data_IF_628983339555
#
_entry.id   IF_628983339555
#
_cell.length_a   1.000
_cell.length_b   1.000
_cell.length_c   1.000
_cell.angle_alpha   90.00
_cell.angle_beta   90.00
_cell.angle_gamma   90.00
#
_symmetry.space_group_name_H-M   'P 1'
#
loop_
_entity.id
_entity.type
_entity.pdbx_description
1 polymer ?
#
# COMPACT_ATOMS: atom_id res chain seq x y z
N UNK A 1 -10.95 -62.92 34.37
CA UNK A 1 -12.76 -63.10 34.17
C UNK A 1 -13.60 -62.96 35.59
N UNK A 2 -14.46 -61.93 35.49
CA UNK A 2 -15.06 -61.01 36.59
C UNK A 2 -14.46 -59.74 37.22
N UNK A 3 -14.89 -58.71 37.49
CA UNK A 3 -15.92 -57.77 36.99
C UNK A 3 -16.42 -56.78 37.62
N UNK A 4 -16.69 -55.37 36.72
CA UNK A 4 -17.41 -54.80 37.84
C UNK A 4 -17.63 -53.59 39.43
N UNK A 5 -17.23 -52.13 39.52
CA UNK A 5 -17.57 -51.26 39.54
C UNK A 5 -18.50 -50.99 40.56
N UNK A 6 -17.68 -50.01 41.41
CA UNK A 6 -18.82 -49.20 42.27
C UNK A 6 -18.28 -47.37 42.24
N UNK A 7 -18.80 -46.91 41.93
CA UNK A 7 -18.72 -44.98 41.92
C UNK A 7 -19.12 -44.75 42.83
N UNK A 8 -17.94 -43.97 43.68
CA UNK A 8 -18.33 -43.06 45.01
C UNK A 8 -18.18 -41.44 44.18
N UNK A 9 -19.04 -40.66 44.12
CA UNK A 9 -19.14 -39.25 43.84
C UNK A 9 -19.32 -38.64 44.91
N UNK A 10 -18.06 -37.92 44.92
CA UNK A 10 -18.08 -36.72 45.62
C UNK A 10 -18.53 -35.48 45.19
N UNK A 11 -19.07 -34.87 46.17
CA UNK A 11 -20.38 -33.54 46.08
C UNK A 11 -19.13 -32.61 46.30
N UNK A 12 -19.17 -32.11 44.92
CA UNK A 12 -18.26 -30.17 45.47
C UNK A 12 -18.54 -29.50 45.87
N UNK A 13 -18.36 -28.62 47.49
CA UNK A 13 -18.85 -27.94 47.95
C UNK A 13 -18.52 -26.87 47.37
N UNK A 14 -19.75 -25.83 47.02
CA UNK A 14 -20.21 -24.54 46.04
C UNK A 14 -19.17 -22.94 46.77
N UNK A 15 -17.78 -23.36 47.66
CA UNK A 15 -17.59 -22.29 48.30
C UNK A 15 -16.12 -22.46 48.13
N UNK A 16 -15.41 -22.27 47.22
CA UNK A 16 -14.20 -21.59 46.63
C UNK A 16 -14.27 -20.86 45.62
N UNK A 17 -15.34 -20.62 45.43
CA UNK A 17 -14.71 -18.69 45.24
C UNK A 17 -14.56 -17.82 45.88
N UNK A 18 -13.32 -17.52 46.29
CA UNK A 18 -12.85 -16.41 46.23
C UNK A 18 -11.19 -16.69 46.16
N UNK A 19 -10.51 -15.33 45.07
CA UNK A 19 -9.09 -15.16 45.03
C UNK A 19 -8.75 -15.99 43.97
N UNK A 20 -8.83 -15.14 42.57
CA UNK A 20 -8.17 -14.67 41.82
C UNK A 20 -8.75 -14.23 40.37
N UNK A 21 -9.12 -13.33 40.23
CA UNK A 21 -9.58 -12.01 39.28
C UNK A 21 -7.73 -11.72 39.12
N UNK A 22 -6.73 -12.42 38.38
CA UNK A 22 -5.26 -11.65 38.34
C UNK A 22 -5.92 -11.04 37.01
N UNK A 23 -6.27 -9.79 36.95
CA UNK A 23 -6.14 -8.91 35.57
C UNK A 23 -4.57 -8.91 34.68
N UNK A 24 -4.74 -9.44 33.93
CA UNK A 24 -3.62 -9.24 33.57
C UNK A 24 -3.32 -7.95 32.86
N UNK A 25 -2.96 -7.19 33.80
CA UNK A 25 -2.46 -5.99 32.91
C UNK A 25 -0.98 -6.52 32.48
N UNK A 26 -1.51 -7.05 31.01
CA UNK A 26 -0.10 -7.06 30.12
C UNK A 26 0.95 -5.56 30.02
N UNK A 27 1.51 -5.29 31.04
CA UNK A 27 2.41 -4.33 30.64
C UNK A 27 3.09 -4.62 29.25
N UNK A 28 2.74 -4.14 28.30
CA UNK A 28 3.30 -3.44 26.97
C UNK A 28 4.55 -3.35 27.42
N UNK A 29 5.76 -4.10 26.97
CA UNK A 29 6.82 -3.22 27.35
C UNK A 29 7.13 -2.77 25.99
N UNK A 30 6.90 -1.65 26.49
CA UNK A 30 7.65 -0.61 25.61
C UNK A 30 8.78 -0.66 25.33
N UNK A 31 9.41 -2.17 24.34
CA UNK A 31 10.42 -2.35 24.06
C UNK A 31 10.58 -0.96 23.12
N UNK A 32 11.43 0.15 23.35
CA UNK A 32 12.13 1.26 22.25
C UNK A 32 12.86 0.39 22.18
N UNK A 33 13.84 -0.70 21.63
CA UNK A 33 14.40 -0.95 20.52
C UNK A 33 14.57 0.17 19.45
N UNK A 34 15.24 0.55 19.27
CA UNK A 34 15.60 1.52 18.08
C UNK A 34 15.71 0.51 16.92
N UNK A 35 13.94 0.06 16.78
CA UNK A 35 14.16 -1.00 15.36
C UNK A 35 14.55 -0.40 14.07
N UNK A 36 15.41 -0.50 13.51
CA UNK A 36 15.93 -0.30 12.13
C UNK A 36 14.45 -0.16 11.42
N UNK A 37 13.82 0.90 11.32
CA UNK A 37 12.47 0.97 11.12
C UNK A 37 11.87 0.45 9.99
N UNK A 38 11.12 -1.00 9.98
CA UNK A 38 10.90 -1.84 9.34
C UNK A 38 9.53 -1.17 8.72
N UNK A 39 9.18 -0.96 7.19
CA UNK A 39 7.80 -0.37 6.81
C UNK A 39 6.43 -0.54 7.43
N UNK A 40 6.06 0.57 7.97
CA UNK A 40 4.81 -0.11 8.32
C UNK A 40 3.85 -0.97 7.69
N UNK A 41 3.55 -2.14 8.38
CA UNK A 41 2.48 -3.26 7.43
C UNK A 41 1.58 -3.10 6.98
N UNK A 42 0.46 -1.63 7.90
CA UNK A 42 -0.76 -1.54 6.83
C UNK A 42 0.02 -1.26 5.72
N UNK A 43 1.15 -0.56 5.54
CA UNK A 43 0.93 0.78 4.29
C UNK A 43 2.14 -0.36 3.29
N UNK A 44 2.49 -1.22 4.06
CA UNK A 44 2.99 -2.85 3.01
C UNK A 44 2.07 -3.29 2.11
N UNK A 45 1.00 -3.81 3.10
CA UNK A 45 -0.02 -4.55 2.57
C UNK A 45 -0.47 -3.68 1.46
N UNK A 46 -0.73 -2.31 1.56
CA UNK A 46 -1.19 -1.47 0.73
C UNK A 46 -0.52 -1.39 -0.99
N UNK A 47 0.54 -0.80 -0.59
CA UNK A 47 1.27 -1.29 -1.73
C UNK A 47 1.36 -2.34 -2.86
N UNK A 48 1.28 -3.60 -2.00
CA UNK A 48 1.39 -4.85 -2.51
C UNK A 48 -0.32 -5.41 -2.95
N UNK A 49 -1.69 -4.37 -2.57
CA UNK A 49 -2.74 -4.06 -2.97
C UNK A 49 -2.56 -3.58 -3.50
N UNK A 50 -1.72 -2.48 -4.00
CA UNK A 50 -2.00 -1.46 -5.09
C UNK A 50 -0.85 -2.06 -6.63
N UNK A 51 0.18 -2.92 -6.18
CA UNK A 51 0.53 -3.80 -6.93
C UNK A 51 -0.08 -4.72 -7.93
N UNK A 52 -1.09 -5.29 -7.27
CA UNK A 52 -2.20 -6.35 -8.02
C UNK A 52 -2.62 -5.72 -9.06
N UNK A 53 -3.19 -4.34 -9.03
CA UNK A 53 -3.74 -3.57 -10.09
C UNK A 53 -2.72 -3.44 -11.15
N UNK A 54 -1.08 -3.44 -11.34
CA UNK A 54 -0.92 -2.98 -12.45
C UNK A 54 -0.54 -4.37 -13.23
N UNK A 55 -0.06 -4.16 -13.98
CA UNK A 55 0.89 -5.54 -14.77
C UNK A 55 1.87 -4.13 -15.55
N UNK A 56 3.21 -5.21 -14.92
CA UNK A 56 4.72 -4.68 -14.85
C UNK A 56 5.28 -5.70 -15.84
N UNK A 57 5.47 -5.49 -17.15
CA UNK A 57 6.05 -6.25 -18.52
C UNK A 57 7.54 -6.05 -17.88
N UNK A 58 8.23 -4.86 -17.55
CA UNK A 58 9.56 -4.36 -16.87
C UNK A 58 10.13 -4.88 -16.17
N UNK A 59 9.24 -5.79 -15.25
CA UNK A 59 9.65 -6.11 -13.53
C UNK A 59 10.31 -4.99 -12.78
N UNK A 60 9.71 -3.49 -13.19
CA UNK A 60 10.39 -2.47 -12.36
C UNK A 60 10.06 -2.77 -11.03
N UNK A 61 8.55 -3.67 -10.50
CA UNK A 61 8.29 -3.67 -9.03
C UNK A 61 8.88 -4.88 -8.39
N UNK A 62 9.91 -5.40 -9.37
CA UNK A 62 10.26 -6.60 -8.94
C UNK A 62 11.20 -6.65 -7.40
N UNK A 63 11.36 -5.38 -6.67
CA UNK A 63 12.27 -5.22 -5.42
C UNK A 63 10.63 -5.54 -4.52
N UNK A 64 9.75 -4.97 -4.67
CA UNK A 64 7.84 -5.27 -3.60
C UNK A 64 8.03 -6.68 -3.33
N UNK A 65 9.25 -7.12 -2.35
CA UNK A 65 9.06 -8.07 -1.83
C UNK A 65 9.87 -7.76 -0.44
N UNK A 66 9.32 -8.70 0.52
CA UNK A 66 9.77 -9.13 1.65
C UNK A 66 8.87 -7.83 2.82
N UNK A 67 9.54 -7.70 4.09
CA UNK A 67 9.19 -6.60 4.69
C UNK A 67 9.07 -5.70 5.31
N UNK A 68 10.24 -4.72 4.41
CA UNK A 68 10.61 -3.46 4.50
C UNK A 68 10.82 -2.62 3.14
N UNK A 69 9.33 -2.20 3.10
CA UNK A 69 8.72 -1.76 1.64
C UNK A 69 9.83 0.01 1.46
N UNK A 70 10.68 0.42 2.58
CA UNK A 70 11.25 1.01 2.13
C UNK A 70 12.75 1.51 1.91
N UNK A 71 12.66 -0.02 1.02
CA UNK A 71 13.73 -0.47 0.15
C UNK A 71 13.24 -0.64 -1.00
N UNK A 72 12.03 -0.87 -1.56
CA UNK A 72 11.68 -0.88 -2.57
C UNK A 72 11.82 0.32 -3.25
N UNK A 73 12.36 -0.35 -4.52
CA UNK A 73 12.49 0.92 -5.77
C UNK A 73 11.30 1.57 -6.19
N UNK A 74 11.06 2.59 -5.90
CA UNK A 74 10.23 3.95 -6.16
C UNK A 74 9.53 4.14 -4.91
N UNK A 75 9.72 3.24 -3.40
CA UNK A 75 8.70 4.05 -2.49
C UNK A 75 9.91 4.49 -1.49
N UNK A 76 9.74 5.51 -0.84
CA UNK A 76 10.68 6.40 0.05
C UNK A 76 10.02 6.51 1.03
N UNK A 77 10.30 6.39 2.41
CA UNK A 77 9.83 6.51 3.65
C UNK A 77 10.23 7.77 4.39
N UNK A 78 9.21 8.16 5.25
CA UNK A 78 9.92 9.32 6.46
C UNK A 78 10.81 8.74 7.34
N UNK A 79 12.05 9.37 7.52
CA UNK A 79 13.34 8.56 8.19
C UNK A 79 12.96 8.99 9.85
N UNK A 80 11.43 9.58 10.51
CA UNK A 80 11.29 9.96 11.83
C UNK A 80 9.95 8.99 11.63
N UNK A 81 9.37 8.97 11.04
CA UNK A 81 7.90 8.00 11.29
C UNK A 81 8.04 6.47 10.61
N UNK A 82 8.71 6.07 9.72
CA UNK A 82 8.77 5.40 8.87
C UNK A 82 7.67 5.04 7.90
N UNK A 83 6.72 5.87 7.50
CA UNK A 83 5.56 5.99 6.75
C UNK A 83 6.15 6.44 5.20
N UNK A 84 5.60 5.45 4.15
CA UNK A 84 5.77 5.67 2.78
C UNK A 84 5.51 7.20 2.70
N UNK A 85 5.95 8.61 1.92
CA UNK A 85 5.58 9.73 2.44
C UNK A 85 6.13 9.96 0.69
N UNK A 86 6.87 8.60 -0.48
CA UNK A 86 7.16 9.26 -1.98
C UNK A 86 6.49 7.81 -2.76
N UNK A 87 5.99 7.90 -3.76
CA UNK A 87 5.60 7.11 -4.72
C UNK A 87 6.27 7.41 -6.25
N UNK A 88 7.19 6.97 -6.11
CA UNK A 88 7.94 7.08 -7.66
C UNK A 88 8.46 6.25 -8.69
N UNK A 89 7.15 5.97 -9.39
CA UNK A 89 7.12 5.00 -10.82
C UNK A 89 7.08 5.41 -11.84
N UNK A 90 7.95 6.45 -12.40
CA UNK A 90 8.18 6.84 -13.55
C UNK A 90 8.43 6.15 -14.47
N UNK A 91 8.40 5.56 -15.80
CA UNK A 91 9.12 5.26 -16.73
C UNK A 91 9.88 5.82 -17.21
N UNK A 92 10.81 5.08 -18.25
CA UNK A 92 11.67 6.03 -19.17
C UNK A 92 11.07 6.73 -20.53
N UNK A 93 11.02 7.66 -21.10
CA UNK A 93 10.50 7.89 -22.03
C UNK A 93 10.14 7.12 -23.41
N UNK A 94 10.76 5.82 -23.54
CA UNK A 94 10.24 5.15 -24.48
C UNK A 94 8.78 4.85 -24.86
N UNK A 95 7.41 4.52 -23.41
CA UNK A 95 6.22 4.57 -23.20
C UNK A 95 5.50 5.64 -23.93
N UNK A 96 6.01 6.50 -24.64
CA UNK A 96 5.40 7.90 -25.02
C UNK A 96 5.77 7.84 -26.32
N UNK A 97 6.52 7.53 -26.80
CA UNK A 97 7.21 7.31 -28.47
C UNK A 97 6.02 7.35 -29.73
N UNK A 98 5.12 8.77 -29.94
CA UNK A 98 4.35 8.44 -31.16
C UNK A 98 4.86 8.38 -32.25
N UNK A 99 6.04 7.38 -32.70
CA UNK A 99 6.87 7.18 -33.90
C UNK A 99 7.13 5.98 -34.36
N UNK A 100 7.13 4.79 -33.58
CA UNK A 100 7.78 3.32 -33.71
C UNK A 100 6.41 2.49 -33.36
N UNK A 101 6.35 1.17 -34.28
CA UNK A 101 5.98 0.34 -34.45
C UNK A 101 4.78 -0.40 -33.46
N UNK A 102 3.34 -0.26 -33.42
CA UNK A 102 3.18 -0.77 -32.45
C UNK A 102 3.25 -2.28 -31.68
N UNK A 103 4.23 -2.44 -32.24
CA UNK A 103 5.51 -3.71 -31.85
C UNK A 103 6.19 -3.82 -30.42
N UNK A 104 6.99 -2.29 -30.73
CA UNK A 104 7.87 -2.26 -29.14
C UNK A 104 7.46 -1.60 -28.53
N UNK A 105 6.33 -0.57 -28.43
CA UNK A 105 5.90 -0.10 -27.05
C UNK A 105 5.06 -0.84 -26.25
N UNK A 106 4.93 -2.17 -26.45
CA UNK A 106 3.96 -2.85 -25.11
C UNK A 106 4.53 -3.62 -24.27
N UNK A 107 6.01 -3.64 -24.14
CA UNK A 107 6.70 -4.41 -23.05
C UNK A 107 7.22 -4.10 -22.08
N UNK A 108 7.26 -2.88 -21.36
CA UNK A 108 8.32 -2.17 -20.44
C UNK A 108 7.21 -1.07 -19.82
N UNK A 109 6.09 -0.88 -20.08
CA UNK A 109 5.10 0.23 -19.80
C UNK A 109 4.68 0.11 -18.51
N UNK A 110 4.35 0.56 -17.03
CA UNK A 110 3.09 0.07 -16.16
C UNK A 110 2.35 0.68 -16.76
N UNK A 111 0.91 -0.67 -16.63
CA UNK A 111 -0.15 -0.45 -16.91
C UNK A 111 -1.41 -1.08 -16.20
N UNK A 112 -2.78 -1.61 -16.65
CA UNK A 112 -3.45 -1.67 -15.74
C UNK A 112 -4.00 -0.83 -15.05
N UNK A 113 -4.89 -0.96 -13.61
CA UNK A 113 -5.80 0.19 -12.79
C UNK A 113 -5.22 0.43 -12.08
N UNK A 114 -5.21 1.25 -11.15
CA UNK A 114 -4.69 1.88 -10.03
C UNK A 114 -5.75 1.32 -8.78
N UNK A 115 -5.62 0.99 -8.00
CA UNK A 115 -5.97 0.53 -6.76
C UNK A 115 -6.86 1.23 -5.41
N UNK A 116 -7.77 1.66 -5.18
CA UNK A 116 -7.74 2.74 -4.07
C UNK A 116 -7.18 2.21 -2.73
N UNK A 117 -6.48 1.22 -2.51
CA UNK A 117 -5.54 0.91 -1.58
C UNK A 117 -4.07 1.66 -1.01
N UNK A 118 -4.13 2.69 -2.01
CA UNK A 118 -3.31 3.87 -1.64
C UNK A 118 -3.73 4.94 -0.91
N UNK A 119 -5.23 5.13 -0.01
CA UNK A 119 -5.67 5.92 0.32
C UNK A 119 -5.29 5.50 2.01
N UNK A 120 -4.75 4.30 2.29
CA UNK A 120 -3.94 3.93 3.09
C UNK A 120 -2.58 4.42 3.43
N UNK A 121 -2.13 4.85 2.51
CA UNK A 121 -0.98 5.87 2.52
C UNK A 121 -0.86 7.39 2.50
N UNK A 122 -1.65 7.83 4.21
CA UNK A 122 -2.74 8.59 4.95
C UNK A 122 -1.19 9.35 5.04
N UNK A 123 0.15 9.52 4.70
CA UNK A 123 1.44 10.19 4.53
C UNK A 123 1.60 10.51 3.22
N UNK A 124 1.58 9.97 2.14
CA UNK A 124 1.56 9.98 0.57
C UNK A 124 1.70 11.63 0.23
N UNK A 125 2.71 12.05 -0.06
CA UNK A 125 2.62 13.37 -0.68
C UNK A 125 3.49 13.81 -1.89
N UNK A 126 4.07 13.03 -2.35
CA UNK A 126 4.59 12.65 -3.41
C UNK A 126 4.10 11.20 -4.47
N UNK A 127 3.15 11.72 -5.52
CA UNK A 127 2.90 10.31 -6.57
C UNK A 127 3.53 10.63 -8.09
N UNK A 128 4.63 10.30 -8.66
CA UNK A 128 5.27 10.02 -9.97
C UNK A 128 4.32 8.56 -11.04
N UNK A 129 3.85 8.96 -11.39
CA UNK A 129 3.28 8.04 -12.39
C UNK A 129 3.52 8.45 -13.85
N UNK A 130 4.38 9.30 -14.09
CA UNK A 130 4.49 10.12 -15.50
C UNK A 130 5.08 8.90 -16.21
N UNK A 131 5.14 9.10 -17.39
CA UNK A 131 5.70 8.49 -18.71
C UNK A 131 5.52 6.92 -18.81
N UNK A 132 4.63 6.27 -18.18
CA UNK A 132 3.66 4.97 -18.55
C UNK A 132 2.50 4.84 -19.32
N UNK A 133 1.57 4.08 -19.16
CA UNK A 133 1.15 3.81 -20.29
C UNK A 133 -0.26 3.08 -19.74
N UNK A 134 -1.56 3.75 -19.19
CA UNK A 134 -2.55 3.49 -18.55
C UNK A 134 -3.34 3.09 -19.43
N UNK A 135 -3.76 2.78 -21.07
CA UNK A 135 -4.31 2.36 -22.11
C UNK A 135 -5.63 3.59 -22.27
N UNK A 136 -5.29 5.03 -21.56
CA UNK A 136 -6.71 5.96 -22.04
C UNK A 136 -7.78 5.33 -20.80
N UNK A 137 -7.57 5.02 -19.84
CA UNK A 137 -8.38 4.59 -18.15
C UNK A 137 -8.54 6.14 -18.05
N UNK A 138 -9.94 6.25 -17.29
CA UNK A 138 -9.98 7.69 -16.73
C UNK A 138 -8.84 7.60 -14.91
N UNK A 139 -8.98 9.19 -14.72
CA UNK A 139 -8.05 8.99 -13.78
C UNK A 139 -9.31 8.96 -12.60
N UNK A 140 -8.63 7.63 -11.94
CA UNK A 140 -9.48 6.69 -10.50
C UNK A 140 -9.48 8.54 -9.38
N UNK A 141 -10.67 8.25 -9.22
CA UNK A 141 -11.94 9.77 -7.61
C UNK A 141 -11.28 10.06 -7.03
N UNK A 142 -10.38 8.62 -6.46
CA UNK A 142 -9.53 8.47 -5.51
C UNK A 142 -8.48 8.96 -5.17
N UNK A 143 -7.91 9.09 -6.20
CA UNK A 143 -6.57 10.09 -6.10
C UNK A 143 -6.53 11.42 -5.79
N UNK A 144 -8.23 11.95 -6.03
CA UNK A 144 -8.60 13.23 -5.50
C UNK A 144 -8.97 13.40 -3.53
N UNK A 145 -8.75 12.28 -3.19
CA UNK A 145 -9.11 11.86 -1.58
C UNK A 145 -7.72 11.61 -1.07
N UNK A 146 -6.27 11.61 -1.65
CA UNK A 146 -5.18 11.63 -1.28
C UNK A 146 -5.12 12.93 -0.24
N UNK A 147 -5.30 12.86 1.15
CA UNK A 147 -5.29 14.23 1.62
C UNK A 147 -3.98 14.85 1.90
N UNK A 148 -2.87 14.39 2.40
CA UNK A 148 -1.69 15.01 2.04
C UNK A 148 -0.86 15.07 0.71
N UNK A 149 -1.14 14.66 -0.29
CA UNK A 149 -0.54 14.66 -1.35
C UNK A 149 -0.40 16.79 -1.51
N UNK A 150 0.70 16.81 -2.47
CA UNK A 150 1.64 17.86 -2.53
C UNK A 150 1.98 18.04 -3.94
N UNK A 151 1.97 16.55 -4.55
CA UNK A 151 2.56 16.52 -5.96
C UNK A 151 2.01 15.32 -6.49
N UNK A 152 1.47 15.83 -7.44
CA UNK A 152 0.96 14.66 -8.49
C UNK A 152 1.72 14.93 -10.12
N UNK A 153 2.39 13.65 -10.42
CA UNK A 153 2.32 13.39 -12.25
C UNK A 153 1.72 12.51 -12.96
N UNK A 154 0.70 13.15 -13.77
CA UNK A 154 0.49 11.95 -14.48
C UNK A 154 0.73 12.16 -16.10
N UNK A 155 1.65 13.02 -16.09
CA UNK A 155 2.17 13.67 -17.88
C UNK A 155 2.33 12.41 -18.55
N UNK A 156 2.50 11.84 -19.94
CA UNK A 156 2.36 11.52 -20.73
C UNK A 156 2.27 9.85 -20.17
N UNK A 157 1.30 9.77 -19.34
CA UNK A 157 0.96 8.48 -18.78
C UNK A 157 -0.32 7.70 -19.61
N UNK A 158 -0.91 8.17 -20.42
CA UNK A 158 -1.81 7.96 -21.16
C UNK A 158 -3.24 7.99 -20.90
N UNK A 159 -4.05 8.50 -19.13
CA UNK A 159 -4.72 8.79 -18.93
C UNK A 159 -5.73 9.14 -19.55
N UNK A 160 -7.48 9.06 -19.75
CA UNK A 160 -8.31 10.55 -20.45
C UNK A 160 -9.04 10.98 -18.79
N UNK A 161 -8.61 12.77 -19.38
CA UNK A 161 -9.41 13.73 -17.83
C UNK A 161 -10.76 13.16 -18.47
N UNK A 162 -11.23 12.68 -17.04
CA UNK A 162 -12.71 12.83 -16.94
C UNK A 162 -13.26 13.64 -16.91
N UNK A 163 -15.13 14.46 -17.19
CA UNK A 163 -15.19 15.52 -17.11
C UNK A 163 -15.50 16.59 -16.33
N UNK A 164 -15.09 15.65 -14.75
CA UNK A 164 -14.96 16.39 -13.35
C UNK A 164 -13.58 16.90 -13.62
N UNK A 165 -12.51 16.12 -13.47
CA UNK A 165 -11.22 16.21 -13.45
C UNK A 165 -11.02 17.73 -14.56
N UNK A 166 -11.16 18.11 -15.57
CA UNK A 166 -10.71 18.79 -16.61
C UNK A 166 -11.09 20.10 -15.48
N UNK A 167 -12.24 20.29 -14.73
CA UNK A 167 -12.55 21.83 -13.94
C UNK A 167 -11.31 21.91 -12.98
N UNK A 168 -11.12 20.55 -12.41
CA UNK A 168 -9.44 21.03 -11.73
C UNK A 168 -8.53 21.13 -12.25
N UNK A 169 -8.20 20.30 -13.67
CA UNK A 169 -6.98 20.44 -13.95
C UNK A 169 -6.57 21.78 -14.56
N UNK A 170 -7.75 22.89 -14.96
CA UNK A 170 -7.71 24.36 -15.36
C UNK A 170 -7.06 24.92 -13.85
N UNK A 171 -7.18 24.65 -12.31
CA UNK A 171 -6.81 25.18 -11.27
C UNK A 171 -5.65 24.78 -11.01
N UNK A 172 -4.96 23.36 -11.24
CA UNK A 172 -3.60 22.87 -10.79
C UNK A 172 -2.69 22.85 -12.10
N UNK A 173 -2.75 23.77 -13.16
CA UNK A 173 -1.70 24.59 -13.92
C UNK A 173 -1.07 25.39 -13.87
N UNK A 174 -1.36 26.08 -12.60
CA UNK A 174 -0.34 27.57 -12.28
C UNK A 174 0.51 26.94 -10.76
N UNK A 175 1.52 25.85 -11.07
CA UNK A 175 2.43 25.41 -10.10
C UNK A 175 3.34 24.31 -11.06
N UNK A 176 4.06 25.29 -12.01
CA UNK A 176 5.03 24.78 -13.03
C UNK A 176 6.35 25.03 -12.38
#
# INVERSE_FOLDING_TARGET
>A
MATWRTSTQTLVPLCFLLLTKVNFLEAAESNTRFQNVACIERERNALLEFRKGLKDPSGWLSSWVGKDCCNWMGANCSNTTGNVVVLHLKTMDYCCSMGHSEAFNRGTCLSGTLSPSLLNLTYLSYLDLSGNNFQGIPIPEFIGSLKTLRYLDLSHAAFIAGLLVSLLCNILTLVS
#
